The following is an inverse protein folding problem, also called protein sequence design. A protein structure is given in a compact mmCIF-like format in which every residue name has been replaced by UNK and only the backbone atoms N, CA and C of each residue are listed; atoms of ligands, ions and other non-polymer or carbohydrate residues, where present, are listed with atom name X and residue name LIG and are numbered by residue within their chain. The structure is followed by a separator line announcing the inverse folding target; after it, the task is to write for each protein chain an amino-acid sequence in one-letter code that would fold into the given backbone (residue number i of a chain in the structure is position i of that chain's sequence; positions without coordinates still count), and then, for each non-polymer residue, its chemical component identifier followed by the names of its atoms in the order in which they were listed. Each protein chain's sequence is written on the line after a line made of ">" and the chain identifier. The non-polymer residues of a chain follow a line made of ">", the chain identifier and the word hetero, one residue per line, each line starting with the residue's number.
data_IF_913828617364
#
_entry.id   IF_913828617364
#
_cell.length_a   1.000
_cell.length_b   1.000
_cell.length_c   1.000
_cell.angle_alpha   90.00
_cell.angle_beta   90.00
_cell.angle_gamma   90.00
#
_symmetry.space_group_name_H-M   'P 1'
#
loop_
_entity.id
_entity.type
_entity.pdbx_description
1 polymer ?
#
# COMPACT_ATOMS: atom_id res chain seq x y z
N UNK A 1 2.48 -8.34 -8.94
CA UNK A 1 2.74 -7.15 -9.24
C UNK A 1 3.97 -7.29 -8.79
N UNK A 2 4.52 -5.75 -8.94
CA UNK A 2 5.94 -5.49 -8.81
C UNK A 2 6.45 -4.52 -8.82
N UNK A 3 7.53 -3.41 -8.03
CA UNK A 3 8.12 -2.29 -7.87
C UNK A 3 8.76 -2.01 -9.07
N UNK A 4 8.52 -0.69 -9.31
CA UNK A 4 8.84 -0.06 -10.48
C UNK A 4 9.75 1.28 -10.14
N UNK A 5 11.40 1.54 -10.90
CA UNK A 5 11.98 2.30 -10.35
C UNK A 5 11.74 3.27 -10.92
N UNK A 6 11.19 3.61 -12.09
CA UNK A 6 10.45 5.24 -12.64
C UNK A 6 9.54 5.58 -11.70
N UNK A 7 8.46 4.47 -10.63
CA UNK A 7 7.13 4.93 -10.68
C UNK A 7 7.33 5.53 -8.47
N UNK A 8 8.32 4.47 -8.50
CA UNK A 8 8.31 3.95 -6.39
C UNK A 8 9.85 4.58 -6.04
N UNK A 9 10.78 4.39 -6.88
CA UNK A 9 12.46 4.18 -6.47
C UNK A 9 12.74 3.03 -6.36
N UNK A 10 11.39 2.07 -5.93
CA UNK A 10 11.75 0.58 -5.55
C UNK A 10 11.81 -0.21 -6.78
N UNK A 11 12.47 -1.65 -6.72
CA UNK A 11 12.74 -2.51 -8.29
C UNK A 11 12.21 -3.58 -7.71
N UNK A 12 11.73 -4.44 -8.40
CA UNK A 12 11.51 -6.06 -7.98
C UNK A 12 10.52 -6.66 -7.87
N UNK A 13 10.17 -8.11 -8.01
CA UNK A 13 8.78 -8.69 -7.88
C UNK A 13 9.08 -8.99 -6.36
N UNK A 14 7.69 -8.76 -5.59
CA UNK A 14 7.72 -9.26 -4.19
C UNK A 14 7.87 -10.94 -4.56
N UNK A 15 6.85 -11.65 -5.05
CA UNK A 15 6.98 -13.03 -5.04
C UNK A 15 7.19 -13.07 -6.65
N UNK A 16 7.09 -14.95 -6.96
CA UNK A 16 7.75 -15.13 -8.17
C UNK A 16 6.67 -14.84 -9.05
N UNK A 17 5.21 -15.14 -9.02
CA UNK A 17 4.22 -15.45 -9.99
C UNK A 17 3.25 -14.19 -9.56
N UNK A 18 3.89 -13.11 -9.82
CA UNK A 18 3.04 -11.51 -9.16
C UNK A 18 1.66 -11.71 -10.00
N UNK A 19 1.30 -12.54 -10.91
CA UNK A 19 -0.19 -12.65 -11.37
C UNK A 19 -1.60 -12.98 -10.72
N UNK A 20 -0.59 -14.26 -9.63
CA UNK A 20 -1.80 -14.89 -9.37
C UNK A 20 -2.01 -14.25 -7.73
N UNK A 21 -3.18 -14.19 -6.98
CA UNK A 21 -3.98 -13.89 -5.68
C UNK A 21 -3.15 -15.36 -4.84
N UNK A 22 -2.36 -15.38 -3.99
CA UNK A 22 -2.27 -16.27 -2.74
C UNK A 22 -1.71 -15.34 -1.61
N UNK A 23 -1.79 -16.21 -0.63
CA UNK A 23 -0.80 -16.28 0.63
C UNK A 23 1.16 -16.26 0.50
N UNK A 24 1.38 -16.58 -0.62
CA UNK A 24 2.95 -16.40 -0.68
C UNK A 24 3.33 -15.31 -0.49
N UNK A 25 3.29 -13.95 -0.28
CA UNK A 25 3.58 -13.19 0.33
C UNK A 25 4.30 -13.22 1.54
N UNK A 26 3.06 -13.70 2.43
CA UNK A 26 3.30 -13.66 3.71
C UNK A 26 4.74 -15.03 3.79
N UNK A 27 4.37 -16.10 3.37
CA UNK A 27 5.39 -17.10 3.55
C UNK A 27 6.64 -16.71 3.24
N UNK A 28 6.83 -16.15 2.32
CA UNK A 28 8.45 -16.08 1.96
C UNK A 28 8.99 -14.98 3.04
N UNK A 29 8.24 -13.58 3.21
CA UNK A 29 8.68 -13.03 4.37
C UNK A 29 9.16 -13.65 5.65
N UNK A 30 8.74 -14.56 5.98
CA UNK A 30 9.15 -15.31 7.04
C UNK A 30 10.17 -16.46 6.56
N UNK A 31 10.15 -17.23 6.09
CA UNK A 31 10.72 -18.18 5.39
C UNK A 31 12.46 -17.89 4.49
N UNK A 32 12.08 -16.46 4.57
CA UNK A 32 13.64 -16.33 3.77
C UNK A 32 14.44 -15.43 4.19
N UNK A 33 16.03 -16.01 4.33
CA UNK A 33 16.83 -14.10 4.77
C UNK A 33 16.48 -13.00 3.67
N UNK A 34 16.63 -11.86 4.24
CA UNK A 34 16.74 -11.07 3.43
C UNK A 34 17.72 -10.16 3.58
N UNK A 35 18.71 -9.78 2.71
CA UNK A 35 19.65 -9.09 2.56
C UNK A 35 19.46 -7.47 2.15
N UNK A 36 20.08 -6.81 3.11
CA UNK A 36 20.12 -4.69 2.42
C UNK A 36 20.49 -4.81 1.62
N UNK A 37 20.07 -4.23 0.15
CA UNK A 37 20.86 -3.91 -1.42
C UNK A 37 20.27 -2.15 -1.22
N UNK A 38 21.19 -1.22 -1.49
CA UNK A 38 21.11 -0.35 -1.91
C UNK A 38 21.11 0.12 -3.96
N UNK A 39 19.90 0.55 -4.14
CA UNK A 39 19.73 0.49 -5.58
C UNK A 39 20.93 1.63 -6.24
N UNK A 40 20.60 1.75 -7.58
CA UNK A 40 21.46 2.65 -8.07
C UNK A 40 20.86 4.15 -7.91
N UNK A 41 19.86 4.20 -7.24
CA UNK A 41 18.89 5.51 -7.38
C UNK A 41 19.36 6.20 -6.10
N UNK A 42 20.26 5.39 -5.28
CA UNK A 42 20.39 5.36 -3.32
C UNK A 42 19.12 4.90 -3.01
N UNK A 43 18.49 4.81 -3.32
CA UNK A 43 17.23 4.15 -2.14
C UNK A 43 17.40 2.55 -1.81
N UNK A 44 17.34 2.49 -0.59
CA UNK A 44 17.25 1.03 0.35
C UNK A 44 16.40 0.04 0.28
N UNK A 45 16.01 -1.33 -0.10
CA UNK A 45 15.18 -1.96 -0.32
C UNK A 45 16.16 -3.22 0.23
N UNK A 46 14.87 -4.83 0.73
CA UNK A 46 15.66 -6.32 0.97
C UNK A 46 15.59 -6.83 -0.41
N UNK A 47 16.79 -7.70 -0.34
CA UNK A 47 16.18 -8.64 -1.77
C UNK A 47 16.99 -10.35 -0.87
N UNK A 48 16.02 -11.21 -1.93
CA UNK A 48 16.07 -12.58 -1.71
C UNK A 48 17.17 -12.91 -3.24
N UNK A 49 18.33 -13.53 -3.47
CA UNK A 49 18.09 -14.50 -4.38
C UNK A 49 18.00 -15.58 -4.24
N UNK A 50 17.34 -16.65 -5.46
CA UNK A 50 17.02 -17.49 -5.43
C UNK A 50 18.12 -18.45 -6.07
N UNK A 51 19.25 -19.05 -5.88
CA UNK A 51 20.12 -19.62 -6.63
C UNK A 51 20.36 -20.57 -7.91
N UNK A 52 18.80 -21.31 -6.92
CA UNK A 52 18.46 -22.31 -8.40
C UNK A 52 17.49 -21.92 -9.64
N UNK A 53 16.91 -20.49 -9.34
CA UNK A 53 16.19 -20.50 -10.30
C UNK A 53 16.49 -19.10 -11.27
N UNK A 54 18.17 -18.60 -10.57
CA UNK A 54 18.85 -17.27 -10.65
C UNK A 54 17.70 -15.57 -10.77
N UNK A 55 16.70 -15.71 -9.92
CA UNK A 55 15.56 -15.24 -9.81
C UNK A 55 15.91 -14.19 -8.62
N UNK A 56 15.59 -12.92 -8.36
CA UNK A 56 15.66 -12.22 -7.25
C UNK A 56 14.43 -11.29 -7.25
N UNK A 57 13.96 -11.90 -5.71
CA UNK A 57 12.54 -11.03 -5.02
C UNK A 57 13.30 -10.18 -4.15
N UNK A 58 12.44 -9.02 -4.11
CA UNK A 58 12.22 -8.06 -2.95
C UNK A 58 11.42 -7.76 -2.27
N UNK A 59 11.47 -7.36 -0.72
CA UNK A 59 10.83 -6.68 0.05
C UNK A 59 11.11 -5.28 0.33
N UNK A 60 10.20 -4.54 0.70
CA UNK A 60 10.73 -3.28 1.21
C UNK A 60 10.58 -3.21 2.69
N UNK A 61 11.23 -1.82 3.41
CA UNK A 61 11.69 -1.75 4.41
C UNK A 61 10.26 -2.17 5.57
N UNK A 62 9.05 -0.87 4.79
CA UNK A 62 7.55 -1.46 5.37
C UNK A 62 7.20 -2.58 5.28
N UNK A 63 7.69 -3.82 4.45
CA UNK A 63 7.36 -5.08 4.06
C UNK A 63 7.62 -5.96 5.07
N UNK A 64 8.74 -5.67 5.83
CA UNK A 64 10.08 -6.54 6.79
C UNK A 64 9.46 -5.93 8.46
N UNK A 65 8.90 -4.67 8.27
CA UNK A 65 8.46 -3.99 9.75
C UNK A 65 7.25 -5.00 10.26
N UNK A 66 6.44 -5.69 9.04
CA UNK A 66 4.85 -6.10 9.78
C UNK A 66 5.65 -7.64 10.57
N UNK A 67 6.56 -8.09 9.84
CA UNK A 67 7.20 -9.19 10.69
C UNK A 67 8.12 -9.08 12.46
N UNK A 68 8.68 -7.99 12.51
CA UNK A 68 9.42 -7.53 13.73
C UNK A 68 8.43 -6.86 14.71
N UNK A 69 7.46 -6.20 14.40
CA UNK A 69 6.36 -5.66 15.45
C UNK A 69 5.85 -6.68 15.93
N UNK A 70 5.56 -6.51 17.04
CA UNK A 70 4.85 -7.34 18.14
C UNK A 70 3.40 -7.81 17.71
N UNK A 71 3.08 -6.53 17.07
CA UNK A 71 1.17 -6.51 17.15
C UNK A 71 0.51 -7.35 15.88
N UNK A 72 1.71 -6.80 14.54
CA UNK A 72 1.29 -7.70 13.33
C UNK A 72 2.01 -8.71 13.43
N UNK A 73 3.42 -9.23 13.63
CA UNK A 73 4.38 -10.64 13.51
C UNK A 73 3.14 -12.03 13.74
N UNK A 74 2.74 -11.33 14.93
CA UNK A 74 1.57 -12.87 14.85
C UNK A 74 0.24 -13.06 14.07
N UNK A 75 0.11 -11.94 13.13
CA UNK A 75 -0.95 -11.69 12.15
C UNK A 75 -0.18 -11.76 10.73
N UNK A 76 1.20 -11.87 10.44
CA UNK A 76 2.25 -12.62 9.49
C UNK A 76 2.15 -14.31 9.40
N UNK A 77 2.76 -14.66 10.49
CA UNK A 77 2.67 -16.24 10.81
C UNK A 77 1.35 -16.74 10.91
N UNK A 78 0.48 -16.09 11.03
CA UNK A 78 -0.99 -16.71 10.73
C UNK A 78 -1.41 -16.54 9.41
N UNK A 79 -1.47 -15.51 8.68
CA UNK A 79 -1.72 -15.58 7.37
C UNK A 79 -0.30 -16.44 6.37
N UNK A 80 0.74 -16.85 6.44
CA UNK A 80 1.55 -17.52 6.55
C UNK A 80 1.24 -19.19 6.38
N UNK A 81 0.58 -19.37 7.29
CA UNK A 81 0.42 -20.49 7.56
C UNK A 81 -1.38 -20.87 7.54
N UNK A 82 -2.25 -20.20 7.26
CA UNK A 82 -3.51 -20.48 6.87
C UNK A 82 -4.24 -19.21 6.01
N UNK A 83 -3.75 -19.69 4.40
CA UNK A 83 -4.27 -19.19 3.38
C UNK A 83 -6.13 -18.88 3.08
N UNK A 84 -6.61 -19.75 3.86
CA UNK A 84 -8.42 -18.92 3.79
C UNK A 84 -8.79 -18.15 4.52
N UNK A 85 -8.07 -17.99 6.01
CA UNK A 85 -8.18 -17.32 6.85
C UNK A 85 -7.78 -15.59 6.50
N UNK A 86 -6.04 -15.63 5.14
CA UNK A 86 -6.12 -14.35 4.51
C UNK A 86 -6.67 -13.96 3.68
N UNK A 87 -7.86 -14.88 3.22
CA UNK A 87 -8.37 -14.91 1.75
C UNK A 87 -9.82 -14.03 2.45
N UNK A 88 -10.21 -14.84 3.95
CA UNK A 88 -11.36 -13.95 4.27
C UNK A 88 -11.68 -12.57 4.88
N UNK A 89 -10.25 -12.71 5.72
CA UNK A 89 -9.80 -11.35 6.12
C UNK A 89 -9.42 -10.02 5.00
N UNK A 90 -8.76 -10.50 3.70
CA UNK A 90 -8.32 -9.29 3.12
C UNK A 90 -9.78 -9.18 2.69
N UNK A 91 -10.83 -9.65 2.15
CA UNK A 91 -12.03 -10.03 1.46
C UNK A 91 -12.72 -8.62 2.04
N UNK A 92 -12.74 -8.63 3.12
CA UNK A 92 -13.51 -7.98 4.80
C UNK A 92 -12.47 -6.48 4.79
N UNK A 93 -11.49 -6.64 4.85
CA UNK A 93 -10.78 -5.55 5.01
C UNK A 93 -10.41 -4.82 3.40
N UNK A 94 -10.37 -4.80 2.43
CA UNK A 94 -10.36 -4.42 1.33
C UNK A 94 -11.79 -4.14 0.75
N UNK A 95 -12.86 -5.03 1.02
CA UNK A 95 -14.39 -4.52 0.83
C UNK A 95 -14.58 -2.81 1.80
N UNK A 96 -14.22 -3.23 2.96
CA UNK A 96 -14.21 -1.77 4.09
C UNK A 96 -13.15 -0.58 3.18
N UNK A 97 -12.38 -0.75 2.92
CA UNK A 97 -11.35 -0.04 1.94
C UNK A 97 -12.10 1.08 0.84
N UNK A 98 -12.82 0.02 -0.09
CA UNK A 98 -13.26 0.45 -1.46
C UNK A 98 -14.63 1.60 -0.93
N UNK A 99 -15.50 1.09 0.25
CA UNK A 99 -16.44 1.86 0.90
C UNK A 99 -16.06 3.06 1.70
N UNK A 100 -14.93 3.32 1.98
CA UNK A 100 -14.77 4.16 3.02
C UNK A 100 -15.20 5.48 2.33
N UNK A 101 -15.76 6.50 2.96
CA UNK A 101 -16.65 7.55 2.53
C UNK A 101 -17.88 7.42 1.95
N UNK A 102 -18.19 6.09 1.82
CA UNK A 102 -19.85 5.95 1.36
C UNK A 102 -20.48 5.62 2.28
N UNK A 103 -21.83 6.58 2.82
CA UNK A 103 -23.13 5.94 3.60
C UNK A 103 -24.28 5.28 2.95
N UNK A 104 -24.49 4.53 3.96
CA UNK A 104 -25.61 4.10 2.77
C UNK A 104 -26.87 3.75 4.13
N UNK A 105 -28.12 3.40 3.89
CA UNK A 105 -29.37 3.99 4.87
C UNK A 105 -29.48 1.97 5.27
N UNK A 106 -30.37 1.56 6.02
CA UNK A 106 -30.70 0.35 6.37
C UNK A 106 -31.07 -0.73 4.90
N UNK A 107 -31.59 0.39 3.88
CA UNK A 107 -31.95 -0.72 2.48
C UNK A 107 -30.36 -0.25 1.50
N UNK A 108 -29.29 -0.06 2.41
CA UNK A 108 -28.22 -0.29 1.13
C UNK A 108 -27.77 0.73 0.34
N UNK A 109 -29.19 1.82 0.42
CA UNK A 109 -29.42 2.66 -0.51
C UNK A 109 -28.11 3.99 0.01
N UNK A 110 -27.07 4.42 -1.02
CA UNK A 110 -26.37 6.11 -0.67
C UNK A 110 -26.65 6.52 -0.42
N UNK A 111 -26.85 7.59 1.49
CA UNK A 111 -27.23 8.53 1.25
C UNK A 111 -25.79 9.75 1.09
N UNK A 112 -24.64 9.81 0.65
CA UNK A 112 -23.94 10.67 0.88
C UNK A 112 -24.33 11.92 0.61
N UNK A 113 -24.52 12.84 1.11
CA UNK A 113 -25.05 14.71 0.74
C UNK A 113 -24.30 15.05 -0.37
N UNK A 114 -23.03 14.51 -0.90
CA UNK A 114 -22.10 15.03 -2.16
C UNK A 114 -22.71 15.77 -2.74
N UNK A 115 -23.21 14.75 -3.04
CA UNK A 115 -24.89 15.28 -4.81
C UNK A 115 -25.70 16.53 -4.18
N UNK A 116 -26.14 16.31 -3.39
CA UNK A 116 -26.61 17.87 -2.75
C UNK A 116 -25.82 19.11 -2.83
N UNK A 117 -24.65 19.01 -2.82
CA UNK A 117 -23.80 19.93 -2.30
C UNK A 117 -22.70 20.60 -3.24
N UNK A 118 -23.05 20.19 -4.48
CA UNK A 118 -22.17 20.18 -5.68
C UNK A 118 -21.42 18.75 -6.11
N UNK A 119 -21.40 17.53 -5.66
CA UNK A 119 -21.01 16.43 -6.27
C UNK A 119 -19.43 16.31 -5.87
N UNK A 120 -19.22 15.06 -6.55
CA UNK A 120 -17.68 14.89 -6.05
C UNK A 120 -16.62 15.88 -6.76
N UNK A 121 -16.04 16.15 -5.89
CA UNK A 121 -14.76 17.27 -6.53
C UNK A 121 -13.51 16.52 -6.61
N UNK A 122 -13.45 16.07 -7.64
CA UNK A 122 -12.04 15.75 -7.84
C UNK A 122 -10.61 15.78 -7.21
N UNK A 123 -9.87 15.45 -6.82
CA UNK A 123 -8.55 16.14 -6.36
C UNK A 123 -7.96 16.09 -7.88
N UNK A 124 -6.97 17.68 -7.92
CA UNK A 124 -6.46 17.78 -9.06
C UNK A 124 -5.66 16.76 -9.65
N UNK A 125 -5.53 16.52 -10.88
CA UNK A 125 -4.52 15.84 -11.78
C UNK A 125 -3.53 15.84 -11.65
N UNK A 126 -2.43 14.10 -10.53
CA UNK A 126 -1.56 14.23 -10.90
C UNK A 126 -0.87 14.28 -11.86
N UNK A 127 0.75 14.73 -12.10
CA UNK A 127 1.32 15.28 -12.61
C UNK A 127 1.55 14.05 -13.94
N UNK A 128 1.45 13.68 -15.36
CA UNK A 128 2.09 13.15 -16.10
C UNK A 128 3.36 12.64 -16.07
N UNK A 129 3.98 13.49 -15.65
CA UNK A 129 5.44 12.94 -15.14
C UNK A 129 5.87 12.31 -14.39
N UNK A 130 6.68 11.46 -14.52
CA UNK A 130 7.05 10.86 -13.26
C UNK A 130 8.08 11.18 -12.05
N UNK A 131 8.23 11.64 -10.93
CA UNK A 131 9.21 12.30 -10.27
C UNK A 131 8.40 12.86 -9.11
N UNK A 132 9.59 13.47 -7.79
CA UNK A 132 8.65 13.42 -6.63
C UNK A 132 9.14 15.57 -6.75
N UNK A 133 7.97 16.44 -6.94
CA UNK A 133 8.55 17.63 -6.65
C UNK A 133 9.19 18.56 -5.75
N UNK A 134 10.51 18.86 -6.15
CA UNK A 134 11.52 19.18 -5.42
C UNK A 134 11.05 19.98 -3.91
N UNK A 135 10.00 20.01 -3.89
CA UNK A 135 9.11 20.83 -2.28
C UNK A 135 8.02 19.85 -2.33
N UNK A 136 8.14 18.39 -2.11
CA UNK A 136 6.94 17.39 -1.40
C UNK A 136 7.28 18.25 -0.11
N UNK A 137 5.92 18.57 0.50
CA UNK A 137 5.50 18.75 1.90
C UNK A 137 4.52 17.20 2.34
N UNK A 138 4.13 17.66 2.97
CA UNK A 138 3.21 16.61 4.01
C UNK A 138 2.61 15.81 3.02
N UNK A 139 2.38 15.76 1.68
CA UNK A 139 1.39 15.46 0.90
C UNK A 139 -0.58 15.79 0.78
N UNK A 140 -0.30 16.92 1.09
CA UNK A 140 -1.41 18.09 1.08
C UNK A 140 -1.65 18.68 0.06
N UNK A 141 -2.05 18.81 -0.57
CA UNK A 141 -2.47 19.56 -1.47
C UNK A 141 -2.75 21.07 -1.42
N UNK A 142 -2.44 22.06 -2.02
CA UNK A 142 -2.23 23.77 -2.03
C UNK A 142 -3.85 23.94 -1.10
N UNK A 143 -4.98 23.72 -1.93
CA UNK A 143 -6.13 23.88 -1.68
C UNK A 143 -6.73 23.58 -0.31
N UNK A 144 -6.50 22.20 -0.55
CA UNK A 144 -6.79 21.51 0.91
C UNK A 144 -6.09 22.02 2.31
N UNK A 145 -4.81 22.27 2.37
CA UNK A 145 -4.00 23.03 2.84
C UNK A 145 -4.86 24.41 3.65
N UNK A 146 -5.13 25.06 2.48
CA UNK A 146 -5.62 26.80 3.14
C UNK A 146 -7.33 25.68 3.50
N UNK A 147 -7.53 25.33 3.11
CA UNK A 147 -9.65 24.76 3.64
C UNK A 147 -9.16 24.42 5.13
N UNK A 148 -8.05 23.78 5.78
CA UNK A 148 -7.94 23.10 6.56
C UNK A 148 -7.61 23.85 7.52
N UNK A 149 -6.54 25.12 7.33
CA UNK A 149 -6.36 25.82 8.14
C UNK A 149 -7.08 26.93 7.98
N UNK A 150 -8.90 27.26 7.57
CA UNK A 150 -9.73 27.92 8.11
C UNK A 150 -10.76 27.18 9.08
N UNK A 151 -11.13 26.04 8.94
CA UNK A 151 -11.52 25.30 9.32
C UNK A 151 -10.96 25.24 10.86
N UNK A 152 -9.30 25.18 11.28
CA UNK A 152 -9.18 24.57 12.27
C UNK A 152 -8.80 26.23 12.94
N UNK A 153 -9.48 27.33 12.17
CA UNK A 153 -9.22 28.81 12.87
C UNK A 153 -10.52 29.16 13.21
N UNK A 154 -11.65 27.70 13.19
CA UNK A 154 -12.43 28.57 13.55
C UNK A 154 -13.16 27.69 14.61
N UNK A 155 -12.30 26.83 15.33
CA UNK A 155 -12.00 26.13 16.30
C UNK A 155 -11.85 26.92 18.05
#
# INVERSE_FOLDING_TARGET
>A
GRMHMDRSGFHGPWVPNGTRFNNTYFRIMTEYEWKEKTLENGVKQFVYLDEDLDEELAMLPTDLALVKDESFGPWVKKYAEDKDLFFDHFAKAFGKLLELGIQRDANGKITNTDNAKGGYHSAPKKSSTPGKPKAAGDGIAEPLQEENARFKARL
#
